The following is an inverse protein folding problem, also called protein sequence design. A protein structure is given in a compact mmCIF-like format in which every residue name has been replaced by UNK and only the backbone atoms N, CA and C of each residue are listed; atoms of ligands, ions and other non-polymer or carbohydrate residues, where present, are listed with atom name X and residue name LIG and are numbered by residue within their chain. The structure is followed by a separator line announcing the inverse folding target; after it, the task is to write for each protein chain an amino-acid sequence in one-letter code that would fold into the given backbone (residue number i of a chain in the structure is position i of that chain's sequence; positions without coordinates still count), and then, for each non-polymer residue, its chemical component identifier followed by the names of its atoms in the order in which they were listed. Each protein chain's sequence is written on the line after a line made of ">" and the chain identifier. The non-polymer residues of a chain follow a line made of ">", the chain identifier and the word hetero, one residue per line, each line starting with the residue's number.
data_IF_204008278113
#
_entry.id   IF_204008278113
#
_cell.length_a   1.000
_cell.length_b   1.000
_cell.length_c   1.000
_cell.angle_alpha   90.00
_cell.angle_beta   90.00
_cell.angle_gamma   90.00
#
_symmetry.space_group_name_H-M   'P 1'
#
loop_
_entity.id
_entity.type
_entity.pdbx_description
1 polymer ?
#
# COMPACT_ATOMS: atom_id res chain seq x y z
N UNK A 1 1.70 17.92 -21.26
CA UNK A 1 1.44 19.16 -21.04
C UNK A 1 2.33 19.35 -20.04
N UNK A 2 2.92 20.72 -20.02
CA UNK A 2 4.14 20.80 -18.34
C UNK A 2 3.68 21.40 -17.39
N UNK A 3 3.53 20.78 -16.34
CA UNK A 3 3.14 20.94 -14.80
C UNK A 3 3.38 22.45 -14.79
N UNK A 4 2.79 23.65 -14.50
CA UNK A 4 3.35 24.83 -13.99
C UNK A 4 3.41 25.08 -12.57
N UNK A 5 4.71 24.61 -12.13
CA UNK A 5 5.25 25.04 -10.79
C UNK A 5 4.63 25.95 -10.15
N UNK A 6 4.41 25.62 -8.96
CA UNK A 6 3.95 26.21 -7.93
C UNK A 6 4.78 26.94 -6.45
N UNK A 7 4.57 28.26 -5.96
CA UNK A 7 5.43 28.69 -5.26
C UNK A 7 5.87 28.04 -3.70
N UNK A 8 5.20 26.80 -3.73
CA UNK A 8 5.35 25.74 -2.65
C UNK A 8 6.14 24.51 -2.70
N UNK A 9 6.69 24.67 -3.99
CA UNK A 9 7.55 23.00 -4.10
C UNK A 9 8.73 22.90 -3.98
N UNK A 10 9.66 23.98 -3.24
CA UNK A 10 10.71 24.08 -2.99
C UNK A 10 10.41 23.25 -1.19
N UNK A 11 9.34 23.54 -0.73
CA UNK A 11 8.88 22.58 0.61
C UNK A 11 9.07 21.19 0.11
N UNK A 12 8.80 20.53 -0.90
CA UNK A 12 9.32 19.49 -1.40
C UNK A 12 9.77 19.03 -2.22
N UNK A 13 11.15 19.19 -1.72
CA UNK A 13 13.06 18.89 -2.42
C UNK A 13 12.67 17.41 -3.44
N UNK A 14 11.75 16.84 -2.78
CA UNK A 14 11.36 14.98 -3.04
C UNK A 14 10.59 15.04 -3.55
N UNK A 15 9.80 15.77 -4.57
CA UNK A 15 9.15 15.65 -5.73
C UNK A 15 10.10 15.09 -6.94
N UNK A 16 9.77 13.91 -6.16
CA UNK A 16 10.86 12.54 -7.66
C UNK A 16 9.49 12.61 -8.68
N UNK A 17 9.79 13.06 -9.77
CA UNK A 17 8.40 13.12 -10.96
C UNK A 17 7.52 11.69 -10.92
N UNK A 18 6.47 12.45 -11.21
CA UNK A 18 5.52 10.70 -11.13
C UNK A 18 5.81 9.78 -12.18
N UNK A 19 7.10 10.03 -12.81
CA UNK A 19 7.18 8.83 -14.06
C UNK A 19 8.35 7.81 -13.07
N UNK A 20 7.90 6.81 -12.77
CA UNK A 20 8.51 5.64 -12.53
C UNK A 20 8.35 4.48 -13.87
N UNK A 21 9.42 5.35 -14.61
CA UNK A 21 8.76 4.79 -16.00
C UNK A 21 8.77 2.97 -16.01
N UNK A 22 7.88 2.59 -16.53
CA UNK A 22 7.67 1.43 -16.60
C UNK A 22 7.02 0.56 -15.39
N UNK A 23 6.32 1.23 -14.22
CA UNK A 23 5.26 1.02 -13.34
C UNK A 23 3.83 1.14 -14.04
N UNK A 24 2.79 -0.30 -13.73
CA UNK A 24 1.70 -0.09 -13.88
C UNK A 24 0.89 0.28 -12.91
N UNK A 25 0.23 1.57 -13.13
CA UNK A 25 -0.83 1.93 -12.25
C UNK A 25 -2.28 1.58 -12.54
N UNK A 26 -2.88 1.06 -11.71
CA UNK A 26 -4.10 0.97 -11.65
C UNK A 26 -5.63 1.76 -11.25
N UNK A 27 -6.57 2.25 -12.19
CA UNK A 27 -7.39 2.92 -11.74
C UNK A 27 -8.65 2.48 -11.67
N UNK A 28 -9.65 2.82 -11.87
CA UNK A 28 -10.91 2.42 -11.02
C UNK A 28 -11.55 1.54 -12.22
N UNK A 29 -11.40 1.79 -13.43
CA UNK A 29 -11.84 0.93 -14.43
C UNK A 29 -10.76 -0.54 -14.95
N UNK A 30 -9.29 -0.44 -14.28
CA UNK A 30 -8.48 -1.79 -14.25
C UNK A 30 -9.68 -2.68 -13.47
N UNK A 31 -8.63 -4.10 -13.97
CA UNK A 31 -8.62 -5.34 -13.18
C UNK A 31 -8.05 -5.11 -12.11
N UNK A 32 -8.22 -4.20 -10.68
CA UNK A 32 -7.16 -3.99 -10.12
C UNK A 32 -7.26 -4.88 -8.74
N UNK A 33 -8.32 -6.08 -8.97
CA UNK A 33 -8.45 -6.85 -7.64
C UNK A 33 -7.62 -8.46 -7.55
N UNK A 34 -6.81 -8.83 -6.76
CA UNK A 34 -5.70 -9.85 -7.16
C UNK A 34 -5.77 -10.95 -5.68
N UNK A 35 -6.62 -11.67 -6.03
CA UNK A 35 -6.71 -11.97 -4.20
C UNK A 35 -5.71 -12.96 -4.18
N UNK A 36 -5.03 -13.43 -2.72
CA UNK A 36 -3.87 -13.98 -2.71
C UNK A 36 -3.69 -15.09 -2.46
N UNK A 37 -3.00 -15.40 -3.72
CA UNK A 37 -2.79 -17.14 -4.12
C UNK A 37 -1.71 -17.36 -3.08
N UNK A 38 -1.95 -17.78 -1.65
CA UNK A 38 -1.14 -17.97 -0.60
C UNK A 38 -0.36 -19.67 -0.78
N UNK A 39 -1.38 -20.56 -1.65
CA UNK A 39 -0.87 -22.06 -1.34
C UNK A 39 0.17 -22.17 -2.25
N UNK A 40 0.63 -21.36 -3.18
CA UNK A 40 1.65 -21.23 -4.48
C UNK A 40 2.45 -20.26 -3.72
N UNK A 41 2.77 -19.45 -2.56
CA UNK A 41 3.71 -18.65 -2.20
C UNK A 41 5.39 -19.76 -2.08
N UNK A 42 6.15 -18.85 -3.12
CA UNK A 42 7.79 -20.10 -3.06
C UNK A 42 8.08 -19.77 -1.40
N UNK A 43 9.18 -21.11 -1.29
CA UNK A 43 10.43 -21.01 -0.81
C UNK A 43 10.82 -19.93 -0.44
N UNK A 44 11.49 -19.63 -1.77
CA UNK A 44 12.12 -18.31 -1.63
C UNK A 44 11.33 -16.57 -1.43
N UNK A 45 10.52 -16.81 -1.34
CA UNK A 45 9.40 -15.83 -1.00
C UNK A 45 9.55 -15.24 0.78
N UNK A 46 9.19 -16.55 1.40
CA UNK A 46 9.50 -16.83 2.88
C UNK A 46 10.54 -16.51 2.98
N UNK A 47 11.56 -16.75 2.60
CA UNK A 47 12.80 -16.34 2.74
C UNK A 47 12.96 -15.13 3.05
N UNK A 48 12.93 -14.19 1.85
CA UNK A 48 13.18 -12.74 1.92
C UNK A 48 11.91 -11.83 2.59
N UNK A 49 10.79 -12.73 2.95
CA UNK A 49 9.92 -11.46 4.22
C UNK A 49 10.72 -11.97 5.39
N UNK A 50 10.75 -13.76 5.73
CA UNK A 50 11.56 -13.59 6.98
C UNK A 50 12.59 -12.71 7.35
N UNK A 51 13.82 -12.37 6.08
CA UNK A 51 14.99 -11.86 6.56
C UNK A 51 14.60 -10.55 6.47
N UNK A 52 13.92 -9.91 5.55
CA UNK A 52 13.03 -8.33 6.02
C UNK A 52 12.51 -8.23 7.56
N UNK A 53 11.59 -9.02 7.82
CA UNK A 53 11.01 -8.78 9.56
C UNK A 53 11.72 -8.94 10.20
N UNK A 54 13.07 -10.00 10.30
CA UNK A 54 14.08 -10.53 11.21
C UNK A 54 15.37 -9.04 11.20
N UNK A 55 15.54 -8.30 9.98
CA UNK A 55 16.52 -7.14 10.38
C UNK A 55 15.55 -6.28 10.58
N UNK A 56 14.26 -5.66 10.49
CA UNK A 56 13.58 -4.78 11.28
C UNK A 56 13.30 -5.00 12.62
N UNK A 57 13.46 -6.50 12.96
CA UNK A 57 12.71 -6.71 14.79
C UNK A 57 13.31 -5.89 15.90
N UNK A 58 14.31 -5.66 15.91
CA UNK A 58 15.06 -4.93 17.12
C UNK A 58 14.73 -3.19 16.87
N UNK A 59 15.00 -2.68 15.87
CA UNK A 59 14.74 -1.59 15.49
C UNK A 59 13.25 -1.06 15.42
N UNK A 60 12.39 -1.90 15.58
CA UNK A 60 11.12 -1.69 15.77
C UNK A 60 10.71 -1.30 17.02
N UNK A 61 11.36 -2.86 18.17
CA UNK A 61 11.12 -2.86 19.41
C UNK A 61 11.39 -1.60 20.21
N UNK A 62 12.61 -1.23 19.45
CA UNK A 62 12.88 0.42 20.30
C UNK A 62 12.29 1.50 20.03
N UNK A 63 11.96 1.56 18.32
CA UNK A 63 11.76 3.18 17.62
C UNK A 63 10.13 3.23 17.67
N UNK A 64 9.60 1.90 17.25
CA UNK A 64 7.97 2.17 16.54
C UNK A 64 7.07 2.25 18.14
N UNK A 65 5.97 3.45 17.23
CA UNK A 65 4.73 3.88 18.73
C UNK A 65 4.86 2.30 19.67
N UNK A 66 3.75 3.02 20.69
CA UNK A 66 3.32 1.21 21.37
C UNK A 66 1.85 1.30 20.81
N UNK A 67 1.23 1.87 19.86
CA UNK A 67 0.16 1.26 19.31
C UNK A 67 0.62 0.32 17.91
N UNK A 68 1.77 0.91 17.39
CA UNK A 68 2.35 0.03 15.98
C UNK A 68 2.84 -1.35 16.93
N UNK A 69 3.37 -1.39 17.88
CA UNK A 69 3.55 -2.90 18.65
C UNK A 69 2.64 -3.18 19.33
N UNK A 70 1.44 -2.95 19.40
CA UNK A 70 0.17 -3.62 20.53
C UNK A 70 0.20 -4.19 18.92
N UNK A 71 -0.32 -3.93 17.55
CA UNK A 71 -1.07 -3.95 16.57
C UNK A 71 -0.22 -5.34 16.25
N UNK A 72 0.79 -5.52 16.01
CA UNK A 72 2.27 -6.07 15.43
C UNK A 72 2.05 -7.52 16.38
N UNK A 73 1.76 -7.13 17.76
CA UNK A 73 1.52 -8.58 18.91
C UNK A 73 -0.06 -9.12 18.66
N UNK A 74 -0.76 -8.39 18.25
CA UNK A 74 -2.41 -8.73 18.18
C UNK A 74 -2.68 -9.78 16.53
N UNK A 75 -1.94 -9.37 15.43
CA UNK A 75 -2.30 -9.70 14.41
C UNK A 75 -1.32 -11.00 14.19
N UNK A 76 -1.89 -12.22 13.61
CA UNK A 76 -1.07 -13.42 12.99
C UNK A 76 -0.12 -12.96 12.33
N UNK A 77 0.60 -11.78 12.35
CA UNK A 77 1.27 -11.81 10.90
C UNK A 77 3.06 -12.57 11.60
N UNK A 78 3.25 -13.25 10.27
CA UNK A 78 4.68 -14.25 10.92
C UNK A 78 5.82 -13.78 10.78
N UNK A 79 6.60 -14.10 11.48
CA UNK A 79 7.92 -13.10 11.03
C UNK A 79 8.94 -14.35 10.31
N UNK A 80 8.50 -15.33 10.04
CA UNK A 80 9.60 -16.58 9.16
C UNK A 80 8.95 -17.22 8.12
N UNK A 81 7.72 -16.54 7.61
CA UNK A 81 6.84 -16.82 6.72
C UNK A 81 6.39 -15.66 5.91
N UNK A 82 5.89 -15.87 5.11
CA UNK A 82 4.24 -14.82 4.22
C UNK A 82 3.37 -14.87 5.03
N UNK A 83 2.72 -13.89 5.53
CA UNK A 83 1.25 -13.48 6.15
C UNK A 83 -0.09 -14.41 5.18
N UNK A 84 -1.20 -14.97 6.12
CA UNK A 84 -2.29 -14.88 5.06
C UNK A 84 -3.11 -13.95 5.28
N UNK A 85 -3.93 -13.58 4.09
CA UNK A 85 -4.99 -12.57 4.46
C UNK A 85 -5.92 -12.47 5.36
N UNK A 86 -6.36 -13.74 4.86
CA UNK A 86 -7.37 -14.58 5.40
C UNK A 86 -7.55 -14.91 7.05
N UNK A 87 -6.26 -14.91 7.74
CA UNK A 87 -6.17 -14.67 9.26
C UNK A 87 -6.07 -14.03 9.42
N UNK A 88 -5.69 -12.44 8.85
CA UNK A 88 -5.31 -11.19 9.73
C UNK A 88 -6.53 -10.59 9.43
N UNK A 89 -7.42 -10.04 8.10
CA UNK A 89 -8.23 -9.40 7.64
C UNK A 89 -10.01 -9.32 8.62
N UNK A 90 -10.16 -10.52 8.74
CA UNK A 90 -11.60 -10.70 10.21
C UNK A 90 -11.00 -10.20 11.28
N UNK A 91 -9.75 -9.92 12.06
CA UNK A 91 -9.18 -9.47 13.40
C UNK A 91 -9.24 -7.72 13.14
N UNK A 92 -8.84 -7.58 12.48
CA UNK A 92 -9.33 -6.09 11.91
C UNK A 92 -10.42 -5.65 11.53
N UNK A 93 -11.04 -5.97 10.65
CA UNK A 93 -12.61 -5.98 10.98
C UNK A 93 -13.47 -5.85 11.93
N UNK A 94 -13.22 -6.93 13.31
CA UNK A 94 -13.72 -6.79 14.31
C UNK A 94 -12.87 -5.90 15.48
N UNK A 95 -11.63 -4.83 15.12
CA UNK A 95 -11.51 -4.31 15.55
C UNK A 95 -12.15 -2.98 15.48
N UNK A 96 -11.37 -2.63 13.66
CA UNK A 96 -11.69 -0.88 13.90
C UNK A 96 -13.12 -0.58 12.29
N UNK A 97 -13.47 -2.07 11.57
CA UNK A 97 -14.08 -2.15 11.07
C UNK A 97 -13.32 -2.14 9.46
N UNK A 98 -12.07 -2.02 9.54
CA UNK A 98 -11.03 -2.04 8.35
C UNK A 98 -11.15 -3.23 7.40
N UNK A 99 -11.06 -3.92 6.41
CA UNK A 99 -10.52 -5.15 5.66
C UNK A 99 -9.25 -4.95 4.78
N UNK A 100 -8.67 -5.78 4.31
CA UNK A 100 -7.61 -5.82 3.38
C UNK A 100 -8.44 -6.03 2.27
N UNK A 101 -7.60 -5.54 1.12
CA UNK A 101 -8.50 -5.68 -0.82
C UNK A 101 -7.08 -5.83 -1.21
N UNK A 102 -6.86 -7.31 -1.36
CA UNK A 102 -5.79 -7.70 -2.37
C UNK A 102 -5.58 -7.35 -4.04
N UNK A 103 -4.63 -6.20 -4.11
CA UNK A 103 -4.26 -5.79 -5.02
C UNK A 103 -3.24 -6.47 -6.07
N UNK A 104 -3.18 -5.95 -7.40
CA UNK A 104 -2.28 -6.40 -8.35
C UNK A 104 -1.18 -5.15 -8.00
N UNK A 105 -1.41 -4.51 -7.80
CA UNK A 105 -0.07 -3.53 -7.56
C UNK A 105 -0.50 -1.91 -7.40
N UNK A 106 0.23 -1.08 -7.79
CA UNK A 106 0.13 0.52 -7.57
C UNK A 106 -1.16 1.04 -7.97
N UNK A 107 -2.33 1.66 -7.22
CA UNK A 107 -3.30 1.91 -7.30
C UNK A 107 -3.17 4.04 -7.89
N UNK A 108 -4.12 4.40 -8.62
CA UNK A 108 -4.12 5.95 -8.86
C UNK A 108 -4.67 5.95 -7.68
N UNK A 109 -4.39 7.55 -7.15
CA UNK A 109 -5.34 8.39 -6.07
C UNK A 109 -6.91 8.31 -5.96
N UNK A 110 -7.62 8.29 -7.23
CA UNK A 110 -8.98 8.41 -7.26
C UNK A 110 -9.72 7.01 -6.54
N UNK A 111 -8.62 5.59 -7.16
CA UNK A 111 -9.22 4.24 -6.27
C UNK A 111 -9.07 4.38 -4.89
N UNK A 112 -7.39 4.68 -4.91
CA UNK A 112 -7.53 4.67 -3.71
C UNK A 112 -7.95 5.22 -2.56
N UNK A 113 -8.65 6.76 -2.59
CA UNK A 113 -9.36 7.02 -1.62
C UNK A 113 -10.66 6.41 -1.56
N UNK A 114 -11.33 5.82 -2.87
CA UNK A 114 -12.61 5.46 -2.98
C UNK A 114 -12.57 4.15 -2.18
N UNK A 115 -11.46 3.24 -2.06
CA UNK A 115 -11.45 2.47 -1.07
C UNK A 115 -10.84 2.69 0.46
N UNK A 116 -10.58 3.67 0.65
CA UNK A 116 -10.26 3.60 1.85
C UNK A 116 -11.46 4.84 2.52
N UNK A 117 -11.93 5.40 1.99
CA UNK A 117 -13.25 5.85 2.67
C UNK A 117 -14.55 4.66 2.94
N UNK A 118 -14.12 3.69 2.50
CA UNK A 118 -15.16 2.26 2.66
C UNK A 118 -14.00 1.26 3.43
N UNK A 119 -13.22 1.60 4.99
CA UNK A 119 -12.40 1.08 5.39
C UNK A 119 -11.53 -0.06 4.62
N UNK A 120 -11.50 0.16 3.96
CA UNK A 120 -10.74 -0.76 2.84
C UNK A 120 -9.00 -0.60 2.55
N UNK A 121 -8.26 -1.09 3.25
CA UNK A 121 -6.91 -0.92 3.24
C UNK A 121 -6.19 -1.93 1.90
N UNK A 122 -5.45 -1.35 0.55
CA UNK A 122 -5.03 -2.48 -0.81
C UNK A 122 -3.81 -2.49 0.24
N UNK A 123 -3.50 -4.22 -0.65
CA UNK A 123 -2.54 -4.50 0.02
C UNK A 123 -1.71 -5.83 -1.64
N UNK A 124 -0.76 -5.67 -1.43
CA UNK A 124 -0.29 -6.59 -2.72
C UNK A 124 0.38 -7.45 -1.95
N UNK A 125 0.12 -9.12 -3.05
CA UNK A 125 0.84 -10.38 -3.03
C UNK A 125 1.76 -10.49 -3.50
N UNK A 126 3.19 -9.65 -3.84
CA UNK A 126 4.15 -9.68 -4.14
C UNK A 126 4.99 -9.25 -3.28
N UNK A 127 6.09 -10.06 -3.46
CA UNK A 127 7.37 -9.51 -2.47
C UNK A 127 8.39 -8.98 -3.36
N UNK A 128 9.49 -7.49 -3.25
CA UNK A 128 10.86 -7.44 -3.84
C UNK A 128 11.58 -8.83 -3.77
N UNK A 129 12.35 -8.53 -5.29
CA UNK A 129 13.62 -9.66 -5.97
C UNK A 129 12.51 -10.98 -5.55
N UNK A 130 11.22 -11.19 -5.68
CA UNK A 130 11.03 -12.68 -5.90
C UNK A 130 11.07 -12.60 -7.83
N UNK A 131 10.83 -14.09 -7.71
CA UNK A 131 10.82 -14.57 -9.60
C UNK A 131 9.09 -13.77 -9.72
N UNK A 132 7.92 -13.67 -9.13
CA UNK A 132 6.94 -13.37 -9.38
C UNK A 132 7.22 -11.48 -9.34
N UNK A 133 7.82 -10.77 -8.80
CA UNK A 133 8.72 -9.56 -9.01
C UNK A 133 8.89 -9.71 -10.55
N UNK A 134 10.10 -10.40 -10.67
CA UNK A 134 10.55 -9.96 -12.04
C UNK A 134 9.74 -10.63 -13.79
N UNK A 135 8.56 -11.67 -13.07
CA UNK A 135 7.67 -12.18 -14.03
C UNK A 135 7.18 -11.00 -14.48
N UNK A 136 6.48 -10.29 -13.36
CA UNK A 136 5.79 -8.90 -13.55
C UNK A 136 6.51 -7.71 -14.28
N UNK A 137 7.59 -7.58 -14.14
CA UNK A 137 8.26 -6.48 -15.14
C UNK A 137 9.07 -6.62 -15.69
N UNK A 138 9.30 -8.03 -16.51
CA UNK A 138 9.78 -8.82 -17.42
C UNK A 138 10.05 -8.03 -18.53
N UNK A 139 11.17 -7.53 -18.94
CA UNK A 139 11.64 -6.49 -19.96
C UNK A 139 11.78 -4.90 -19.77
N UNK A 140 11.61 -4.62 -18.55
CA UNK A 140 11.35 -3.14 -17.88
C UNK A 140 12.95 -3.10 -16.93
N UNK A 141 13.32 -2.26 -17.19
CA UNK A 141 14.58 -1.63 -16.35
C UNK A 141 13.91 -0.89 -14.72
N UNK A 142 13.70 -2.23 -13.97
CA UNK A 142 13.13 -1.34 -12.64
C UNK A 142 14.48 -1.85 -11.56
N UNK A 143 14.63 -1.19 -10.50
CA UNK A 143 15.42 -1.20 -9.26
C UNK A 143 14.53 -1.96 -8.49
N UNK A 144 14.77 -2.70 -8.21
CA UNK A 144 14.39 -3.96 -6.97
C UNK A 144 15.49 -4.36 -6.25
N UNK A 145 15.35 -4.25 -5.34
CA UNK A 145 16.75 -4.56 -4.39
C UNK A 145 16.27 -4.35 -2.61
N UNK A 146 17.31 -5.24 -1.90
CA UNK A 146 16.19 -5.02 -0.16
C UNK A 146 15.73 -4.08 0.34
N UNK A 147 16.36 -3.03 -0.22
CA UNK A 147 16.45 -1.48 0.61
C UNK A 147 14.76 -0.58 0.04
N UNK A 148 14.83 -1.15 -1.79
CA UNK A 148 14.10 -0.31 -2.42
C UNK A 148 13.57 -0.94 -3.34
N UNK A 149 11.84 -0.81 -3.52
CA UNK A 149 11.19 -1.35 -4.25
C UNK A 149 10.02 0.02 -4.49
N UNK A 150 10.26 0.22 -6.61
CA UNK A 150 9.26 1.43 -7.02
C UNK A 150 7.77 1.55 -6.93
N UNK A 151 7.14 0.23 -6.49
CA UNK A 151 6.24 -0.23 -6.18
C UNK A 151 6.08 -0.94 -4.49
N UNK A 152 4.83 -0.53 -3.93
CA UNK A 152 4.60 -0.96 -2.36
C UNK A 152 4.83 -2.38 -3.05
N UNK A 153 5.10 -3.19 -1.76
CA UNK A 153 5.11 -4.52 -1.79
C UNK A 153 4.16 -5.15 -0.76
N UNK A 154 4.50 -6.56 -0.14
CA UNK A 154 3.46 -7.15 0.63
C UNK A 154 4.17 -6.78 1.80
N UNK A 155 5.49 -6.37 2.01
CA UNK A 155 6.13 -6.32 3.12
C UNK A 155 5.68 -4.81 3.90
N UNK A 156 6.13 -3.79 2.69
CA UNK A 156 5.73 -2.52 3.14
C UNK A 156 4.25 -2.86 3.23
N UNK A 157 3.43 -3.03 2.66
CA UNK A 157 1.74 -2.88 2.86
C UNK A 157 1.37 -3.44 4.12
N UNK A 158 2.19 -5.27 4.44
CA UNK A 158 1.46 -5.75 5.85
C UNK A 158 2.10 -5.06 6.77
N UNK A 159 3.72 -5.36 7.10
CA UNK A 159 4.42 -4.48 8.11
C UNK A 159 4.29 -3.11 8.67
N UNK A 160 4.12 -2.47 7.18
CA UNK A 160 4.12 -0.75 7.47
C UNK A 160 2.77 -0.26 7.97
N UNK A 161 2.27 -0.57 7.63
CA UNK A 161 1.01 0.08 7.88
C UNK A 161 -0.23 -0.92 8.77
N UNK A 162 -0.66 -2.24 8.19
CA UNK A 162 -1.86 -3.22 8.87
C UNK A 162 -1.38 -2.93 10.28
N UNK A 163 -0.48 -3.02 11.43
CA UNK A 163 -0.44 -3.39 12.75
C UNK A 163 -0.86 -1.69 13.06
N UNK A 164 -1.30 -0.13 12.47
CA UNK A 164 -1.93 0.50 12.79
C UNK A 164 -3.48 0.72 12.73
N UNK A 165 -3.95 -0.21 11.41
CA UNK A 165 -5.29 -0.75 11.92
C UNK A 165 -6.03 -1.22 12.70
N UNK A 166 -4.74 -1.20 13.85
CA UNK A 166 -5.59 -2.11 15.09
C UNK A 166 -5.92 -1.20 16.08
N UNK A 167 -5.60 0.18 15.95
CA UNK A 167 -6.13 1.34 16.69
C UNK A 167 -7.20 2.01 16.25
N UNK A 168 -7.91 1.90 16.51
CA UNK A 168 -9.60 2.94 16.70
C UNK A 168 -9.06 4.73 15.95
N UNK A 169 -8.40 5.45 16.59
CA UNK A 169 -8.25 6.51 16.40
C UNK A 169 -6.53 6.87 15.52
N UNK A 170 -6.33 5.71 14.69
CA UNK A 170 -5.38 6.02 13.66
C UNK A 170 -6.41 5.27 12.38
N UNK A 171 -7.12 4.15 12.71
CA UNK A 171 -8.08 3.57 11.70
C UNK A 171 -9.60 4.79 11.19
N UNK A 172 -9.64 5.48 12.40
CA UNK A 172 -10.33 6.60 12.09
C UNK A 172 -10.25 7.56 11.44
N UNK A 173 -9.06 8.09 11.68
CA UNK A 173 -8.02 9.59 10.81
C UNK A 173 -7.99 8.94 9.55
N UNK A 174 -7.77 7.82 9.52
CA UNK A 174 -7.49 7.57 7.73
C UNK A 174 -8.49 6.95 7.28
N UNK A 175 -9.74 6.67 7.58
CA UNK A 175 -11.02 6.59 7.35
C UNK A 175 -11.01 8.22 6.79
N UNK A 176 -11.08 9.24 8.17
CA UNK A 176 -11.39 10.68 7.22
C UNK A 176 -10.98 11.11 6.14
N UNK A 177 -9.29 11.04 6.15
CA UNK A 177 -8.40 11.31 5.22
C UNK A 177 -8.69 10.72 3.92
N UNK A 178 -9.56 9.27 4.01
CA UNK A 178 -10.43 8.90 2.79
C UNK A 178 -11.01 9.14 1.95
N UNK A 179 -11.82 9.84 3.27
CA UNK A 179 -13.28 10.50 2.78
C UNK A 179 -12.76 12.08 2.51
N UNK A 180 -12.19 12.70 2.56
CA UNK A 180 -11.77 14.38 2.44
C UNK A 180 -11.00 14.27 1.15
N UNK A 181 -10.10 13.12 0.80
CA UNK A 181 -9.14 12.78 -0.54
C UNK A 181 -10.34 12.69 -1.49
N UNK A 182 -11.63 11.64 -1.56
CA UNK A 182 -12.60 11.60 -2.30
C UNK A 182 -13.54 12.52 -2.60
N UNK A 183 -13.76 13.36 -1.50
CA UNK A 183 -14.21 14.46 -1.78
C UNK A 183 -13.69 15.59 -2.62
N UNK A 184 -12.44 15.80 -2.55
CA UNK A 184 -11.51 16.57 -3.32
C UNK A 184 -11.39 16.47 -4.57
N UNK A 185 -10.74 15.40 -4.53
CA UNK A 185 -11.07 14.44 -6.17
C UNK A 185 -12.15 14.75 -7.00
N UNK A 186 -13.09 14.51 -6.46
CA UNK A 186 -15.05 14.54 -7.26
C UNK A 186 -14.97 16.11 -7.16
N UNK A 187 -14.70 17.17 -6.42
CA UNK A 187 -14.53 18.71 -6.89
C UNK A 187 -14.11 19.10 -7.75
N UNK A 188 -12.91 18.67 -8.13
CA UNK A 188 -11.62 18.93 -9.09
C UNK A 188 -12.13 18.67 -10.17
N UNK A 189 -12.75 17.72 -10.33
CA UNK A 189 -13.12 16.78 -11.76
C UNK A 189 -14.84 17.73 -12.07
N UNK A 190 -15.84 18.02 -10.84
CA UNK A 190 -16.58 19.01 -11.05
C UNK A 190 -16.18 20.21 -11.34
N UNK A 191 -15.12 20.72 -11.20
CA UNK A 191 -14.90 22.21 -11.85
C UNK A 191 -13.94 22.14 -13.03
N UNK A 192 -13.59 21.15 -13.06
CA UNK A 192 -12.88 20.78 -14.62
C UNK A 192 -14.03 20.69 -15.98
N UNK A 193 -14.81 19.74 -15.48
CA UNK A 193 -16.33 19.16 -16.48
C UNK A 193 -16.46 20.97 -16.90
N UNK A 194 -17.18 21.40 -15.77
CA UNK A 194 -17.64 23.00 -16.08
C UNK A 194 -17.07 24.24 -17.20
N UNK A 195 -15.83 23.69 -17.19
CA UNK A 195 -15.04 24.47 -18.35
C UNK A 195 -15.06 24.60 -19.69
N UNK A 196 -15.57 22.97 -19.86
CA UNK A 196 -15.74 22.75 -21.70
C UNK A 196 -17.10 22.32 -22.03
N UNK A 197 -17.47 24.36 -21.67
CA UNK A 197 -18.87 24.44 -22.14
C UNK A 197 -19.08 26.02 -22.55
N UNK A 198 -18.05 27.20 -23.29
CA UNK A 198 -18.44 28.23 -23.85
C UNK A 198 -17.89 28.13 -25.15
#
# INVERSE_FOLDING_TARGET
>A
MVSQSTKYDHLFKNVIPNTIDGIRIFGKNDDYVKPQNYDNVLNLENRIWAELFQNLEFLLDQYASREYLLGMRTLPIPNNMFPEFEAISPLIENSTGWTLVPVAGFLDEELFFDINKKRQFPVTDIIRQSPRFDEKYAGVDIQNDEGYTPEPDIFHDIQGHIPFLMNKKYADFMWEIGVLGDEIIIDERGARSGFNGS
#
